data_IF_909654591100
#
_entry.id   IF_909654591100
#
_cell.length_a   1.000
_cell.length_b   1.000
_cell.length_c   1.000
_cell.angle_alpha   90.00
_cell.angle_beta   90.00
_cell.angle_gamma   90.00
#
_symmetry.space_group_name_H-M   'P 1'
#
loop_
_entity.id
_entity.type
_entity.pdbx_description
1 polymer ?
#
# COMPACT_ATOMS: atom_id res chain seq x y z
N UNK A 1 -4.10 -13.64 -10.16
CA UNK A 1 -2.80 -13.04 -9.85
C UNK A 1 -2.27 -12.65 -10.91
N UNK A 2 -2.22 -13.19 -12.33
CA UNK A 2 -1.78 -12.35 -13.19
C UNK A 2 -2.10 -11.01 -13.73
N UNK A 3 -3.19 -10.16 -13.26
CA UNK A 3 -3.74 -9.02 -14.15
C UNK A 3 -3.05 -8.08 -13.39
N UNK A 4 -2.83 -7.89 -11.93
CA UNK A 4 -1.87 -7.47 -11.12
C UNK A 4 -0.33 -7.16 -11.32
N UNK A 5 -0.64 -7.98 -11.75
CA UNK A 5 1.74 -8.21 -12.07
C UNK A 5 1.24 -7.81 -13.60
N UNK A 6 0.60 -7.98 -14.67
CA UNK A 6 0.69 -7.50 -15.86
C UNK A 6 0.03 -6.14 -15.85
N UNK A 7 -0.65 -5.76 -15.36
CA UNK A 7 -1.01 -4.05 -15.02
C UNK A 7 0.36 -3.31 -14.50
N UNK A 8 1.11 -3.85 -13.44
CA UNK A 8 2.19 -3.20 -12.83
C UNK A 8 3.34 -3.07 -13.82
N UNK A 9 3.45 -4.13 -15.02
CA UNK A 9 4.38 -4.41 -15.89
C UNK A 9 4.22 -3.28 -16.78
N UNK A 10 3.30 -3.33 -17.35
CA UNK A 10 2.85 -2.67 -18.60
C UNK A 10 2.36 -0.82 -18.26
N UNK A 11 2.14 -0.85 -17.19
CA UNK A 11 1.90 1.03 -16.89
C UNK A 11 2.57 1.66 -15.66
N UNK A 12 3.33 0.56 -14.86
CA UNK A 12 4.28 1.10 -13.32
C UNK A 12 5.45 0.94 -13.50
N UNK A 13 5.93 -0.25 -14.92
CA UNK A 13 7.32 -0.44 -14.73
C UNK A 13 8.33 0.68 -14.66
N UNK A 14 8.20 1.96 -15.24
CA UNK A 14 9.27 2.88 -15.09
C UNK A 14 8.79 3.99 -13.71
N UNK A 15 7.70 3.46 -12.90
CA UNK A 15 7.54 4.47 -11.94
C UNK A 15 8.00 3.28 -10.46
N UNK A 16 8.34 4.68 -8.96
CA UNK A 16 7.98 3.91 -8.21
C UNK A 16 7.37 3.01 -7.50
N UNK A 17 7.50 1.87 -7.75
CA UNK A 17 6.23 0.84 -7.14
C UNK A 17 7.10 -0.10 -6.39
N UNK A 18 5.71 -0.39 -5.54
CA UNK A 18 6.09 -1.61 -4.44
C UNK A 18 4.76 -2.80 -4.10
N UNK A 19 5.11 -3.92 -4.54
CA UNK A 19 4.56 -5.11 -3.96
C UNK A 19 3.64 -5.82 -2.93
N UNK A 20 2.95 -5.55 -1.83
CA UNK A 20 2.44 -6.11 -0.91
C UNK A 20 1.75 -7.44 -1.33
N UNK A 21 2.46 -8.45 -0.49
CA UNK A 21 1.91 -9.81 -1.44
C UNK A 21 0.86 -10.35 0.48
N UNK A 22 -0.50 -10.31 0.86
CA UNK A 22 -0.82 -10.26 1.76
C UNK A 22 -1.23 -12.01 1.59
N UNK A 23 -0.77 -12.85 1.37
CA UNK A 23 -1.16 -14.39 0.89
C UNK A 23 0.21 -14.60 1.85
N UNK A 24 1.31 -13.40 1.56
CA UNK A 24 2.48 -14.35 2.05
C UNK A 24 2.44 -14.53 3.81
N UNK A 25 2.24 -15.64 4.59
CA UNK A 25 2.41 -15.78 5.75
C UNK A 25 3.39 -14.86 6.64
N UNK A 26 4.52 -15.04 5.73
CA UNK A 26 5.61 -14.13 6.67
C UNK A 26 5.99 -12.60 6.33
N UNK A 27 5.08 -12.10 5.98
CA UNK A 27 5.22 -10.82 5.28
C UNK A 27 5.52 -9.67 6.54
N UNK A 28 6.71 -9.03 6.45
CA UNK A 28 6.63 -8.04 7.39
C UNK A 28 6.54 -6.51 6.50
N UNK A 29 5.45 -6.21 7.46
CA UNK A 29 5.19 -4.94 6.71
C UNK A 29 5.71 -3.87 7.68
N UNK A 30 6.88 -3.68 8.52
CA UNK A 30 7.66 -2.62 8.78
C UNK A 30 8.90 -2.98 7.96
N UNK A 31 9.83 -4.32 7.94
CA UNK A 31 10.47 -4.67 6.46
C UNK A 31 9.98 -3.91 5.70
N UNK A 32 8.30 -3.69 4.69
CA UNK A 32 8.21 -3.10 3.64
C UNK A 32 8.18 -2.03 3.65
N UNK A 33 7.90 -1.19 4.72
CA UNK A 33 7.92 0.12 4.57
C UNK A 33 9.76 0.62 5.06
N UNK A 34 10.44 0.17 5.71
CA UNK A 34 11.66 0.34 5.28
C UNK A 34 12.26 0.12 3.67
N UNK A 35 12.18 -0.71 3.23
CA UNK A 35 12.30 -0.96 1.88
C UNK A 35 11.71 0.18 0.90
N UNK A 36 11.05 0.81 1.30
CA UNK A 36 9.72 2.12 0.70
C UNK A 36 11.34 3.36 0.82
N UNK A 37 11.38 3.35 2.42
CA UNK A 37 12.40 4.49 2.59
C UNK A 37 13.53 4.32 2.32
N UNK A 38 14.37 2.91 2.14
CA UNK A 38 15.52 2.92 1.54
C UNK A 38 15.34 3.28 -0.06
N UNK A 39 14.27 2.93 -0.49
CA UNK A 39 14.23 3.03 -2.04
C UNK A 39 13.76 4.32 -2.19
N UNK A 40 13.87 5.20 -1.66
CA UNK A 40 13.32 6.73 -1.58
C UNK A 40 14.97 7.25 -1.73
N UNK A 41 15.91 7.09 -1.02
CA UNK A 41 17.51 7.47 -0.92
C UNK A 41 17.29 8.16 0.55
N UNK A 42 15.82 8.42 1.51
CA UNK A 42 15.79 9.00 2.47
C UNK A 42 16.93 8.78 3.67
N UNK A 43 17.41 9.71 4.08
CA UNK A 43 18.25 9.54 5.11
C UNK A 43 17.72 9.24 6.29
N UNK A 44 17.81 8.45 6.93
CA UNK A 44 16.73 8.10 8.58
C UNK A 44 18.06 7.62 9.37
N UNK A 45 18.13 8.28 11.16
CA UNK A 45 18.90 8.02 12.22
C UNK A 45 17.70 7.20 12.23
N UNK A 46 18.40 5.43 11.87
CA UNK A 46 18.03 4.52 12.40
C UNK A 46 18.52 3.67 13.45
N UNK A 47 18.61 3.77 14.98
CA UNK A 47 19.25 3.12 15.84
C UNK A 47 19.58 1.95 15.28
N UNK A 48 20.52 1.25 15.52
CA UNK A 48 21.19 -0.54 14.57
C UNK A 48 20.52 -1.14 15.50
N UNK A 49 19.19 -2.14 15.63
CA UNK A 49 18.67 -3.12 16.31
C UNK A 49 17.33 -2.56 16.80
N UNK A 50 17.12 -1.73 16.55
CA UNK A 50 15.62 -1.15 16.66
C UNK A 50 14.84 -1.21 15.64
N UNK A 51 14.06 -1.99 16.06
CA UNK A 51 12.47 -1.88 15.07
C UNK A 51 11.79 -0.66 15.62
N UNK A 52 11.53 0.16 14.23
CA UNK A 52 11.06 1.81 14.00
C UNK A 52 9.48 0.52 14.28
N UNK A 53 8.79 1.88 14.93
CA UNK A 53 7.26 1.94 14.71
C UNK A 53 6.72 1.85 13.16
N UNK A 54 5.81 0.74 12.78
CA UNK A 54 5.07 1.35 11.42
C UNK A 54 4.32 2.71 11.56
N UNK A 55 4.10 3.37 12.36
CA UNK A 55 3.22 5.09 12.54
C UNK A 55 4.71 5.48 12.17
N UNK A 56 5.65 5.43 12.84
CA UNK A 56 7.22 6.59 12.67
C UNK A 56 7.58 6.08 11.39
N UNK A 57 7.84 5.31 10.08
CA UNK A 57 7.77 4.94 8.85
C UNK A 57 6.74 5.55 7.93
N UNK A 58 5.11 5.41 8.46
CA UNK A 58 4.11 5.88 7.41
C UNK A 58 4.41 7.20 7.49
N UNK A 59 4.49 8.00 8.56
CA UNK A 59 4.75 9.96 8.83
C UNK A 59 6.01 9.81 7.86
N UNK A 60 7.03 9.13 7.97
CA UNK A 60 8.56 9.84 7.07
C UNK A 60 8.15 9.61 5.34
N UNK A 61 7.74 8.26 5.16
CA UNK A 61 7.22 8.17 3.91
C UNK A 61 6.09 9.52 3.20
N UNK A 62 4.37 9.71 4.34
CA UNK A 62 4.29 10.36 3.83
C UNK A 62 4.59 11.89 3.27
N UNK A 63 5.32 12.56 4.71
CA UNK A 63 5.89 13.58 4.40
C UNK A 63 7.25 13.50 3.24
N UNK A 64 7.81 12.71 2.93
CA UNK A 64 8.36 12.78 1.91
C UNK A 64 7.73 13.10 0.23
N UNK A 65 6.48 11.85 0.84
CA UNK A 65 5.44 12.61 -0.94
C UNK A 65 4.53 13.67 -0.94
N UNK A 66 4.68 14.68 0.40
CA UNK A 66 3.80 15.53 0.76
C UNK A 66 5.15 16.80 0.27
N UNK A 67 5.88 16.64 0.52
CA UNK A 67 7.45 17.54 0.03
C UNK A 67 7.33 17.90 -1.42
N UNK A 68 7.13 19.16 -2.22
CA UNK A 68 7.32 19.46 -3.13
C UNK A 68 9.06 19.65 -4.14
N UNK A 69 10.11 18.99 -3.06
CA UNK A 69 11.32 19.09 -3.66
C UNK A 69 11.76 17.68 -3.56
N UNK A 70 10.50 16.97 -3.53
CA UNK A 70 10.88 15.35 -3.78
C UNK A 70 11.68 15.18 -5.34
N UNK A 71 12.08 13.91 -4.81
CA UNK A 71 13.17 13.24 -6.41
C UNK A 71 12.36 12.70 -7.10
N UNK A 72 11.26 11.35 -6.51
CA UNK A 72 10.44 10.94 -6.64
C UNK A 72 9.09 11.81 -6.77
N UNK A 73 8.12 11.52 -7.58
CA UNK A 73 6.99 12.36 -7.90
C UNK A 73 6.23 11.81 -7.68
N UNK A 74 5.69 10.21 -7.35
CA UNK A 74 4.45 9.38 -7.01
C UNK A 74 4.93 8.54 -6.58
N UNK A 75 4.40 7.53 -5.88
CA UNK A 75 4.49 6.12 -4.96
C UNK A 75 3.08 5.21 -5.38
N UNK A 76 3.44 4.15 -6.01
CA UNK A 76 2.52 3.40 -6.72
C UNK A 76 2.90 1.95 -5.24
N UNK A 77 1.54 1.45 -4.94
CA UNK A 77 1.63 0.43 -3.91
C UNK A 77 0.38 -0.45 -4.02
N UNK A 78 0.86 -1.68 -4.55
CA UNK A 78 0.09 -2.85 -5.38
C UNK A 78 -0.05 -3.75 -4.03
N UNK A 79 -1.20 -3.84 -3.71
CA UNK A 79 -1.79 -5.02 -2.86
C UNK A 79 -2.73 -6.27 -2.96
N UNK A 80 -1.52 -7.24 -3.28
CA UNK A 80 -2.43 -8.90 -3.28
C UNK A 80 -3.00 -8.66 -1.96
N UNK A 81 -4.76 -9.43 -2.27
CA UNK A 81 -5.30 -9.55 -1.13
C UNK A 81 -4.94 -8.60 -0.23
N UNK A 82 -5.67 -7.48 0.08
CA UNK A 82 -5.86 -6.11 0.99
C UNK A 82 -6.28 -7.23 2.24
N UNK A 83 -7.06 -8.09 2.49
CA UNK A 83 -7.45 -9.02 3.25
C UNK A 83 -6.61 -10.05 4.22
N UNK A 84 -5.56 -10.29 3.70
CA UNK A 84 -4.71 -11.16 4.21
C UNK A 84 -4.39 -10.58 5.70
N UNK A 85 -3.94 -12.04 6.45
CA UNK A 85 -3.88 -12.13 8.04
C UNK A 85 -2.80 -10.75 8.14
N UNK A 86 -2.12 -10.49 7.84
CA UNK A 86 -1.28 -9.87 8.17
C UNK A 86 -1.30 -8.53 8.19
N UNK A 87 -2.24 -8.07 6.98
CA UNK A 87 -2.91 -6.30 6.92
C UNK A 87 -3.85 -6.11 7.34
N UNK A 88 -4.72 -7.16 8.25
CA UNK A 88 -5.93 -7.26 8.50
C UNK A 88 -5.85 -6.48 10.14
N UNK A 89 -4.61 -6.37 10.81
CA UNK A 89 -4.52 -5.01 11.99
C UNK A 89 -4.77 -3.93 11.93
N UNK A 90 -5.84 -3.03 12.56
CA UNK A 90 -6.06 -1.88 13.02
C UNK A 90 -5.02 -1.19 12.10
N UNK A 91 -3.94 -1.46 13.17
CA UNK A 91 -2.53 -0.41 12.64
C UNK A 91 -2.19 -0.43 11.57
N UNK A 92 -2.31 -1.57 10.75
CA UNK A 92 -1.65 -1.65 9.31
C UNK A 92 -2.69 -0.99 8.61
N UNK A 93 -4.10 -1.17 8.58
CA UNK A 93 -4.78 -0.32 7.92
C UNK A 93 -4.63 0.69 7.96
N UNK A 94 -5.08 1.69 9.03
CA UNK A 94 -4.85 2.54 9.57
C UNK A 94 -3.52 3.74 8.87
N UNK A 95 -2.32 2.83 8.74
CA UNK A 95 -0.90 3.46 8.09
C UNK A 95 -0.92 3.18 6.45
N UNK A 96 -1.81 1.98 6.56
CA UNK A 96 -2.34 2.16 4.79
C UNK A 96 -3.00 3.97 4.05
N UNK A 97 -4.07 3.29 5.06
CA UNK A 97 -5.14 4.70 4.98
C UNK A 97 -4.68 6.46 4.97
N UNK A 98 -3.65 6.49 6.09
CA UNK A 98 -2.70 7.13 6.23
C UNK A 98 -1.97 7.70 4.85
N UNK A 99 -1.04 6.65 4.28
CA UNK A 99 -0.23 6.55 3.24
C UNK A 99 -1.04 7.15 1.74
N UNK A 100 -2.33 6.14 1.43
CA UNK A 100 -3.23 7.01 0.51
C UNK A 100 -4.14 8.33 0.43
N UNK A 101 -3.99 8.82 1.50
CA UNK A 101 -4.72 10.20 2.07
C UNK A 101 -3.85 11.13 1.55
N UNK A 102 -2.20 10.73 0.76
CA UNK A 102 -1.03 11.77 0.05
C UNK A 102 -1.43 11.81 -1.24
N UNK A 103 -1.55 12.50 -2.04
CA UNK A 103 -2.17 12.67 -3.32
C UNK A 103 -0.79 12.15 -4.59
N UNK A 104 -0.34 12.14 -3.71
CA UNK A 104 0.92 11.77 -4.70
C UNK A 104 1.40 10.19 -4.43
N UNK A 105 1.08 9.39 -3.66
CA UNK A 105 0.96 7.67 -3.06
C UNK A 105 -0.59 7.38 -3.58
N UNK A 106 -0.19 6.33 -4.64
CA UNK A 106 -1.57 5.81 -5.17
C UNK A 106 -1.76 4.15 -4.77
N UNK A 107 -2.40 3.81 -4.12
CA UNK A 107 -3.00 2.47 -4.06
C UNK A 107 -4.16 1.98 -4.91
N UNK A 108 -3.13 0.41 -5.18
CA UNK A 108 -4.15 -0.63 -6.41
C UNK A 108 -4.36 -1.71 -5.25
N UNK A 109 -5.55 -2.03 -4.99
CA UNK A 109 -5.59 -3.56 -4.48
C UNK A 109 -6.70 -4.38 -4.99
N UNK A 110 -6.27 -5.93 -4.50
CA UNK A 110 -7.15 -6.83 -5.20
C UNK A 110 -7.58 -7.19 -3.86
N UNK A 111 -8.99 -7.43 -3.94
CA UNK A 111 -9.62 -8.19 -3.11
C UNK A 111 -9.91 -9.42 -3.02
N UNK A 112 -9.62 -10.44 -2.48
CA UNK A 112 -10.38 -11.93 -2.98
C UNK A 112 -11.33 -12.43 -2.06
N UNK A 113 -11.49 -11.97 -0.89
CA UNK A 113 -12.92 -12.56 -0.22
C UNK A 113 -14.29 -11.80 0.13
N UNK A 114 -15.42 -12.47 0.05
CA UNK A 114 -16.32 -11.74 0.13
C UNK A 114 -16.80 -11.12 1.45
N UNK A 115 -15.34 -10.80 2.48
CA UNK A 115 -15.89 -10.44 3.51
C UNK A 115 -15.10 -8.84 3.76
N UNK A 116 -14.48 -8.47 2.43
CA UNK A 116 -13.88 -7.55 1.94
C UNK A 116 -14.71 -5.74 2.06
N UNK A 117 -16.31 -6.31 1.78
CA UNK A 117 -17.30 -5.65 2.09
C UNK A 117 -17.63 -4.71 3.41
N UNK A 118 -17.23 -6.06 4.61
CA UNK A 118 -16.96 -5.47 6.33
C UNK A 118 -15.79 -4.75 6.28
N UNK A 119 -14.62 -4.83 5.68
CA UNK A 119 -13.41 -4.23 6.33
C UNK A 119 -13.25 -2.33 5.84
N UNK A 120 -14.47 -2.50 4.39
CA UNK A 120 -14.07 -0.90 4.05
C UNK A 120 -16.04 -0.33 4.43
N UNK A 121 -15.87 -0.06 5.78
CA UNK A 121 -17.57 0.53 5.84
C UNK A 121 -17.06 2.16 5.19
N UNK A 122 -18.78 2.11 4.45
CA UNK A 122 -18.84 3.33 3.41
C UNK A 122 -17.61 4.92 3.06
N UNK A 123 -17.51 4.66 4.39
CA UNK A 123 -16.73 6.16 4.57
C UNK A 123 -15.33 6.04 4.71
N UNK A 124 -15.07 5.10 4.28
CA UNK A 124 -13.31 4.52 4.16
C UNK A 124 -13.27 4.57 3.08
N UNK A 125 -14.18 4.04 1.76
CA UNK A 125 -14.07 3.77 0.59
C UNK A 125 -14.18 5.20 -0.08
N UNK A 126 -14.41 6.58 0.63
CA UNK A 126 -14.65 8.12 -0.18
C UNK A 126 -13.08 8.67 0.45
N UNK A 127 -12.39 8.21 1.33
CA UNK A 127 -11.18 8.91 1.81
C UNK A 127 -9.77 8.10 0.75
N UNK A 128 -10.14 6.60 0.25
CA UNK A 128 -8.74 6.15 -0.13
C UNK A 128 -9.34 6.63 -1.29
N UNK A 129 -8.04 7.26 -2.26
CA UNK A 129 -8.16 7.44 -4.02
C UNK A 129 -8.00 5.55 -4.20
N UNK A 130 -8.54 4.78 -3.38
CA UNK A 130 -8.21 3.16 -4.16
C UNK A 130 -9.36 3.22 -5.37
N UNK A 131 -8.78 3.35 -6.61
CA UNK A 131 -9.88 2.37 -7.94
C UNK A 131 -9.64 0.89 -7.47
N UNK A 132 -11.14 0.61 -7.11
CA UNK A 132 -11.03 -0.73 -6.94
C UNK A 132 -11.94 -1.37 -8.16
N UNK A 133 -10.78 -2.06 -8.83
CA UNK A 133 -11.65 -2.78 -10.44
C UNK A 133 -12.35 -3.63 -10.21
N UNK A 134 -13.94 -3.05 -10.22
CA UNK A 134 -15.43 -3.53 -10.18
C UNK A 134 -15.00 -5.15 -10.50
N UNK A 135 -14.89 -6.48 -10.42
CA UNK A 135 -15.88 -7.66 -10.54
C UNK A 135 -17.25 -7.82 -10.71
N UNK A 136 -17.44 -6.87 -11.60
CA UNK A 136 -19.11 -7.06 -11.71
C UNK A 136 -19.10 -8.58 -12.93
N UNK A 137 -18.37 -9.41 -12.98
CA UNK A 137 -18.62 -10.32 -13.66
C UNK A 137 -18.83 -12.18 -13.37
N UNK A 138 -19.42 -12.15 -11.94
CA UNK A 138 -19.94 -13.20 -11.40
C UNK A 138 -21.64 -13.59 -10.90
N UNK A 139 -22.82 -12.46 -11.52
CA UNK A 139 -23.77 -12.92 -11.48
C UNK A 139 -24.75 -13.05 -12.72
N UNK A 140 -24.33 -14.08 -13.72
CA UNK A 140 -24.92 -14.61 -14.88
C UNK A 140 -25.07 -15.89 -14.86
N UNK A 141 -25.62 -16.72 -14.42
CA UNK A 141 -26.22 -17.63 -14.95
C UNK A 141 -26.78 -18.61 -13.56
#
# INVERSE_FOLDING_TARGET
MELLDEFSEVYLRDQPLIVINGFYLKLDIVETFMQIINGINLDVDMKPGTRESIEKLTTLIWDYFLNPDRDFQRLYITVHNIDGQNLRTLQVQNCLGILVSCPNIHLIAFVDHINAILLFDQDRTARFGMILPCLDHMKKK
#
